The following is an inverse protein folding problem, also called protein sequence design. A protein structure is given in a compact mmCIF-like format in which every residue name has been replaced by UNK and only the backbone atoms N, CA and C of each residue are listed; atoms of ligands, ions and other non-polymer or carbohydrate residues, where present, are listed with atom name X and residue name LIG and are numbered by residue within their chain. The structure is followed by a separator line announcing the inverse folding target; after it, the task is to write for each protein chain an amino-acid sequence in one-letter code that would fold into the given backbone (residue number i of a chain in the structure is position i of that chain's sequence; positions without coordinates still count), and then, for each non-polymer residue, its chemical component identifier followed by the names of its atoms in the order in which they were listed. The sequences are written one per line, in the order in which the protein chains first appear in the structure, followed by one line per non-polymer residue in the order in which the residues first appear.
data_IF_154263231970
#
_entry.id   IF_154263231970
#
_cell.length_a   1.000
_cell.length_b   1.000
_cell.length_c   1.000
_cell.angle_alpha   90.00
_cell.angle_beta   90.00
_cell.angle_gamma   90.00
#
_symmetry.space_group_name_H-M   'P 1'
#
loop_
_entity.id
_entity.type
_entity.pdbx_description
1 polymer ?
#
# COMPACT_ATOMS: atom_id res chain seq x y z
N UNK A 1 -19.74 -41.81 2.60
CA UNK A 1 -20.45 -40.31 2.36
C UNK A 1 -19.29 -39.44 2.46
N UNK A 2 -18.75 -38.70 0.77
CA UNK A 2 -18.28 -37.38 0.68
C UNK A 2 -18.74 -36.47 1.69
N UNK A 3 -17.71 -35.79 2.20
CA UNK A 3 -18.39 -34.68 3.26
C UNK A 3 -16.93 -33.89 2.97
N UNK A 4 -17.48 -32.10 3.20
CA UNK A 4 -16.50 -31.07 3.91
C UNK A 4 -15.91 -31.57 5.04
N UNK A 5 -14.26 -31.31 4.61
CA UNK A 5 -14.05 -31.57 5.99
C UNK A 5 -13.57 -29.48 6.13
N UNK A 6 -13.57 -29.42 7.38
CA UNK A 6 -13.23 -27.94 7.55
C UNK A 6 -11.69 -28.21 9.10
N UNK A 7 -10.77 -27.23 8.21
CA UNK A 7 -9.35 -27.24 9.13
C UNK A 7 -9.57 -25.45 9.38
N UNK A 8 -9.68 -25.13 10.79
CA UNK A 8 -9.32 -23.70 11.12
C UNK A 8 -7.78 -23.17 11.89
N UNK A 9 -7.35 -22.41 11.24
CA UNK A 9 -6.07 -21.93 12.07
C UNK A 9 -6.46 -20.70 12.32
N UNK A 10 -5.93 -20.14 13.95
CA UNK A 10 -6.47 -18.49 13.78
C UNK A 10 -7.90 -18.03 13.51
N UNK A 11 -7.90 -16.61 12.50
CA UNK A 11 -9.03 -16.88 12.10
C UNK A 11 -8.86 -16.85 10.72
N UNK A 12 -8.02 -17.94 9.95
CA UNK A 12 -7.80 -18.63 8.89
C UNK A 12 -8.83 -19.78 8.57
N UNK A 13 -9.15 -20.42 7.52
CA UNK A 13 -10.28 -21.62 7.72
C UNK A 13 -9.31 -21.96 5.73
N UNK A 14 -9.42 -23.52 5.99
CA UNK A 14 -9.73 -24.46 4.75
C UNK A 14 -11.10 -25.21 4.77
N UNK A 15 -11.36 -25.19 3.51
CA UNK A 15 -12.52 -26.65 3.57
C UNK A 15 -12.36 -27.26 2.45
N UNK A 16 -12.34 -28.58 2.69
CA UNK A 16 -11.42 -29.42 1.67
C UNK A 16 -12.47 -30.62 1.48
N UNK A 17 -13.03 -30.69 0.09
CA UNK A 17 -13.42 -32.15 -0.62
C UNK A 17 -12.64 -32.85 -1.55
N UNK A 18 -12.04 -34.16 -1.07
CA UNK A 18 -11.62 -35.33 -1.98
C UNK A 18 -12.85 -35.95 -2.40
N UNK A 19 -12.73 -36.28 -3.61
CA UNK A 19 -13.78 -37.21 -4.25
C UNK A 19 -12.78 -37.43 -5.77
N UNK A 20 -13.94 -37.22 -7.12
CA UNK A 20 -12.96 -37.43 -7.93
C UNK A 20 -12.21 -36.72 -8.60
N UNK A 21 -12.32 -35.11 -7.95
CA UNK A 21 -12.03 -33.95 -8.23
C UNK A 21 -11.09 -33.77 -6.36
N UNK A 22 -10.02 -33.25 -6.81
CA UNK A 22 -10.06 -32.33 -5.07
C UNK A 22 -10.15 -30.83 -5.09
N UNK A 23 -11.29 -30.41 -3.95
CA UNK A 23 -11.79 -29.39 -4.20
C UNK A 23 -11.48 -28.68 -2.83
N UNK A 24 -10.43 -27.79 -2.85
CA UNK A 24 -10.07 -26.63 -1.48
C UNK A 24 -10.36 -25.14 -1.58
N UNK A 25 -11.26 -24.93 -0.57
CA UNK A 25 -12.31 -23.54 -0.30
C UNK A 25 -10.96 -22.47 0.83
N UNK A 26 -9.83 -22.02 0.57
CA UNK A 26 -9.28 -20.81 1.68
C UNK A 26 -9.83 -20.07 1.84
N UNK A 27 -9.80 -19.31 3.01
CA UNK A 27 -9.75 -18.11 3.40
C UNK A 27 -8.95 -17.13 4.09
N UNK A 28 -8.27 -16.25 3.64
CA UNK A 28 -7.89 -15.30 4.59
C UNK A 28 -8.20 -14.01 5.04
N UNK A 29 -8.42 -14.00 6.54
CA UNK A 29 -8.92 -13.10 7.36
C UNK A 29 -8.65 -11.78 6.57
N UNK A 30 -7.26 -11.43 6.80
CA UNK A 30 -6.15 -10.73 6.69
C UNK A 30 -6.48 -9.63 6.13
N UNK A 31 -7.13 -10.38 4.49
CA UNK A 31 -7.19 -9.87 3.15
C UNK A 31 -8.61 -9.02 2.94
N UNK A 32 -9.86 -9.98 3.66
CA UNK A 32 -10.68 -9.77 4.16
C UNK A 32 -11.21 -8.39 4.39
N UNK A 33 -12.47 -7.96 3.02
CA UNK A 33 -12.55 -6.65 3.44
C UNK A 33 -13.82 -6.27 4.81
N UNK A 34 -14.53 -7.85 4.57
CA UNK A 34 -15.68 -7.25 5.33
C UNK A 34 -17.14 -6.61 4.81
N UNK A 35 -17.30 -6.91 3.35
CA UNK A 35 -18.23 -6.57 2.26
C UNK A 35 -19.48 -6.90 2.69
N UNK A 36 -19.44 -8.58 2.83
CA UNK A 36 -20.47 -9.60 2.81
C UNK A 36 -21.58 -9.62 1.53
N UNK A 37 -20.54 -9.99 0.59
CA UNK A 37 -20.61 -10.12 -0.90
C UNK A 37 -20.78 -11.41 -0.97
N UNK A 38 -20.04 -12.38 -0.36
CA UNK A 38 -20.13 -13.72 0.34
C UNK A 38 -21.63 -14.89 0.50
N UNK A 39 -21.58 -13.34 1.82
CA UNK A 39 -22.98 -14.00 2.44
C UNK A 39 -24.35 -14.05 1.37
N UNK A 40 -24.28 -12.71 0.91
CA UNK A 40 -25.34 -12.55 -0.26
C UNK A 40 -25.38 -13.23 -1.60
N UNK A 41 -24.50 -13.81 -1.54
CA UNK A 41 -24.21 -14.39 -2.94
C UNK A 41 -24.33 -16.05 -2.69
N UNK A 42 -24.31 -16.52 -1.53
CA UNK A 42 -24.36 -17.68 -0.96
C UNK A 42 -25.23 -18.76 -1.51
N UNK A 43 -25.91 -19.46 -2.80
CA UNK A 43 -27.15 -20.24 -2.94
C UNK A 43 -27.34 -20.85 -2.14
N UNK A 44 -26.72 -21.36 -1.11
CA UNK A 44 -27.09 -22.55 0.55
C UNK A 44 -26.97 -21.97 1.59
N UNK A 45 -27.04 -20.42 1.65
CA UNK A 45 -26.59 -19.89 2.82
C UNK A 45 -25.80 -20.53 4.14
N UNK A 46 -24.83 -20.64 3.56
CA UNK A 46 -23.19 -21.61 4.09
C UNK A 46 -22.79 -20.75 4.66
N UNK A 47 -22.94 -18.99 4.36
CA UNK A 47 -21.35 -18.16 4.78
C UNK A 47 -22.85 -17.55 5.75
N UNK A 48 -22.16 -16.47 6.81
CA UNK A 48 -22.67 -15.79 7.72
C UNK A 48 -21.26 -14.97 8.11
N UNK A 49 -21.62 -13.24 7.55
CA UNK A 49 -21.18 -12.26 7.78
C UNK A 49 -20.96 -11.66 9.55
N UNK A 50 -19.60 -11.87 10.16
CA UNK A 50 -19.92 -11.69 11.69
C UNK A 50 -19.41 -9.61 11.85
N UNK A 51 -20.08 -9.34 13.15
CA UNK A 51 -20.07 -7.81 13.05
C UNK A 51 -18.03 -7.21 13.13
N UNK A 52 -18.27 -6.81 11.50
CA UNK A 52 -17.56 -6.26 11.35
C UNK A 52 -16.79 -5.32 12.24
N UNK A 53 -17.63 -3.87 12.89
CA UNK A 53 -16.91 -2.53 12.75
C UNK A 53 -16.11 -2.79 14.51
N UNK A 54 -16.72 -3.76 15.16
CA UNK A 54 -15.85 -4.05 16.29
C UNK A 54 -14.27 -4.45 16.31
N UNK A 55 -14.43 -5.10 14.81
CA UNK A 55 -13.29 -5.95 14.34
C UNK A 55 -11.89 -4.63 13.87
N UNK A 56 -12.47 -3.68 13.24
CA UNK A 56 -11.68 -2.75 12.60
C UNK A 56 -11.42 -1.79 13.06
N UNK A 57 -11.45 -1.66 14.46
CA UNK A 57 -11.11 -0.41 15.50
C UNK A 57 -9.83 -1.24 16.28
N UNK A 58 -9.84 -2.38 16.79
CA UNK A 58 -9.03 -3.55 17.27
C UNK A 58 -7.68 -3.43 16.48
N UNK A 59 -7.33 -4.44 15.22
CA UNK A 59 -6.58 -4.38 15.06
C UNK A 59 -5.37 -3.35 14.02
N UNK A 60 -5.95 -2.17 14.08
CA UNK A 60 -5.04 -0.87 13.53
C UNK A 60 -3.86 -0.59 14.64
N UNK A 61 -3.60 -1.78 15.70
CA UNK A 61 -2.43 -1.05 16.93
C UNK A 61 -0.91 -1.20 16.57
N UNK A 62 -1.15 -2.51 15.64
CA UNK A 62 0.22 -3.15 15.55
C UNK A 62 0.99 -2.90 14.63
N UNK A 63 0.32 -1.67 13.40
CA UNK A 63 0.80 -1.76 11.86
C UNK A 63 1.51 -0.37 12.06
N UNK A 64 2.70 -0.10 12.43
CA UNK A 64 3.39 1.27 12.31
C UNK A 64 3.21 2.29 11.06
N UNK A 65 2.72 2.86 10.89
CA UNK A 65 2.27 3.84 9.75
C UNK A 65 1.94 4.96 10.15
N UNK A 66 2.22 6.57 10.11
CA UNK A 66 2.11 7.61 9.98
C UNK A 66 0.85 8.10 9.29
N UNK A 67 -0.24 8.22 10.11
CA UNK A 67 -1.17 9.08 10.21
C UNK A 67 -0.96 10.01 11.72
N UNK A 68 -1.32 11.08 12.00
CA UNK A 68 -0.81 11.84 13.17
C UNK A 68 -2.01 11.86 13.89
N UNK A 69 -2.62 10.78 13.83
CA UNK A 69 -3.64 9.99 15.39
C UNK A 69 -3.37 9.28 16.30
N UNK A 70 -2.39 9.30 17.17
CA UNK A 70 -1.49 8.46 17.33
C UNK A 70 -1.54 8.49 19.27
N UNK A 71 -3.13 9.07 19.71
CA UNK A 71 -3.27 9.68 21.00
C UNK A 71 -4.60 9.35 21.71
N UNK A 72 -5.30 8.82 21.09
CA UNK A 72 -6.55 8.50 21.28
C UNK A 72 -7.35 6.92 21.51
N UNK A 73 -6.53 5.99 20.82
CA UNK A 73 -6.76 4.80 21.18
C UNK A 73 -6.55 3.81 21.76
N UNK A 74 -5.58 4.78 22.98
CA UNK A 74 -4.97 3.44 24.08
C UNK A 74 -5.79 3.26 25.47
N UNK A 75 -7.06 3.02 25.17
CA UNK A 75 -7.99 2.66 26.49
C UNK A 75 -8.81 1.25 26.57
N UNK A 76 -8.88 0.55 25.57
CA UNK A 76 -9.83 -0.39 25.56
C UNK A 76 -8.58 -1.54 24.70
N UNK A 77 -8.05 -2.46 24.94
CA UNK A 77 -7.42 -3.82 24.32
C UNK A 77 -7.60 -4.98 25.22
N UNK A 78 -8.83 -5.86 24.57
CA UNK A 78 -9.00 -6.85 24.51
C UNK A 78 -8.90 -7.28 23.32
N UNK A 79 -8.24 -8.22 22.53
CA UNK A 79 -7.93 -9.18 21.42
C UNK A 79 -9.73 -9.85 21.37
N UNK A 80 -10.51 -9.23 21.02
CA UNK A 80 -11.18 -9.95 20.30
C UNK A 80 -11.33 -11.14 18.75
N UNK A 81 -10.41 -12.00 19.13
CA UNK A 81 -10.14 -12.86 17.44
C UNK A 81 -11.46 -13.62 17.04
N UNK A 82 -12.29 -12.80 16.35
CA UNK A 82 -13.43 -12.77 15.72
C UNK A 82 -13.00 -12.50 14.27
N UNK A 83 -13.37 -14.16 13.36
CA UNK A 83 -13.10 -14.63 12.39
C UNK A 83 -14.54 -13.37 11.66
N UNK A 84 -14.26 -12.73 10.74
CA UNK A 84 -14.73 -11.72 10.21
C UNK A 84 -15.99 -12.33 9.47
N UNK A 85 -15.78 -13.92 8.84
CA UNK A 85 -16.84 -14.92 8.24
C UNK A 85 -16.94 -15.84 9.21
N UNK A 86 -17.77 -16.65 8.85
CA UNK A 86 -18.40 -18.24 9.32
C UNK A 86 -18.77 -19.09 8.51
N UNK A 87 -18.19 -20.15 7.57
CA UNK A 87 -18.98 -21.53 6.76
C UNK A 87 -19.28 -22.40 7.34
N UNK A 88 -20.35 -22.49 6.90
CA UNK A 88 -21.09 -23.90 7.73
C UNK A 88 -20.48 -24.85 6.83
N UNK A 89 -19.65 -25.75 6.77
CA UNK A 89 -19.65 -26.92 6.50
C UNK A 89 -20.44 -28.20 5.91
N UNK A 90 -21.46 -28.40 6.30
CA UNK A 90 -22.23 -29.20 6.09
C UNK A 90 -23.03 -28.68 4.64
N UNK A 91 -23.42 -27.33 5.15
CA UNK A 91 -24.25 -26.73 3.63
C UNK A 91 -23.12 -26.15 2.42
N UNK A 92 -21.95 -26.00 2.93
CA UNK A 92 -21.10 -25.23 1.72
C UNK A 92 -20.99 -26.56 1.00
N UNK A 93 -21.33 -26.75 -0.76
CA UNK A 93 -21.25 -26.93 -1.63
C UNK A 93 -19.73 -26.75 -2.77
N UNK A 94 -18.78 -26.35 -2.42
CA UNK A 94 -18.09 -25.79 -2.84
C UNK A 94 -17.90 -25.51 -4.33
N UNK A 95 -19.16 -24.50 -4.41
CA UNK A 95 -19.72 -24.11 -6.03
C UNK A 95 -18.86 -22.87 -5.91
N UNK A 96 -17.38 -22.36 -5.46
CA UNK A 96 -16.54 -20.94 -6.14
C UNK A 96 -17.15 -19.82 -6.50
N UNK A 97 -18.56 -19.11 -5.74
CA UNK A 97 -18.92 -17.93 -5.91
C UNK A 97 -18.61 -17.14 -4.99
N UNK A 98 -18.42 -17.86 -3.68
CA UNK A 98 -18.09 -16.62 -2.97
C UNK A 98 -16.04 -16.43 -3.35
N UNK A 99 -15.38 -17.37 -4.08
CA UNK A 99 -14.14 -17.13 -4.63
C UNK A 99 -14.11 -16.08 -6.12
N UNK A 100 -15.34 -16.60 -6.82
CA UNK A 100 -15.14 -16.10 -8.13
C UNK A 100 -15.78 -14.17 -7.51
N UNK A 101 -16.25 -13.98 -6.66
CA UNK A 101 -17.34 -12.48 -6.54
C UNK A 101 -16.75 -12.41 -5.51
N UNK A 102 -15.31 -12.71 -4.74
CA UNK A 102 -14.38 -12.09 -3.53
C UNK A 102 -13.67 -10.61 -4.60
N UNK A 103 -13.77 -9.13 -4.15
CA UNK A 103 -13.21 -8.23 -4.97
C UNK A 103 -11.65 -8.15 -4.89
N UNK A 104 -11.09 -9.08 -3.74
CA UNK A 104 -10.05 -8.55 -2.83
C UNK A 104 -9.33 -10.25 -2.86
N UNK A 105 -9.85 -11.27 -3.35
CA UNK A 105 -9.60 -12.74 -3.29
C UNK A 105 -9.33 -13.45 -1.71
N UNK A 106 -9.73 -13.02 -1.07
CA UNK A 106 -10.19 -13.18 0.38
C UNK A 106 -10.21 -14.47 0.60
N UNK A 107 -11.19 -15.37 -0.69
CA UNK A 107 -11.96 -16.38 -0.29
C UNK A 107 -11.46 -17.09 -1.85
N UNK A 108 -10.22 -18.33 -1.32
CA UNK A 108 -9.91 -19.06 -2.90
C UNK A 108 -10.27 -20.08 -3.04
N UNK A 109 -10.88 -20.86 -3.99
CA UNK A 109 -11.62 -21.84 -4.07
C UNK A 109 -10.23 -22.42 -5.09
N UNK A 110 -9.76 -23.96 -4.97
CA UNK A 110 -8.74 -24.33 -5.74
C UNK A 110 -9.71 -25.66 -6.68
N UNK A 111 -9.05 -26.17 -7.30
CA UNK A 111 -9.39 -27.38 -7.94
C UNK A 111 -8.89 -28.23 -8.71
N UNK A 112 -8.18 -29.51 -8.26
CA UNK A 112 -7.13 -29.73 -8.24
C UNK A 112 -5.56 -29.16 -8.03
N UNK A 113 -5.41 -28.30 -6.88
CA UNK A 113 -4.84 -26.93 -7.36
C UNK A 113 -4.33 -25.88 -8.05
N UNK A 114 -5.72 -26.02 -9.06
CA UNK A 114 -5.85 -24.81 -9.70
C UNK A 114 -6.48 -23.53 -9.27
N UNK A 115 -6.12 -22.78 -8.98
CA UNK A 115 -7.33 -21.16 -8.53
C UNK A 115 -8.26 -21.38 -9.88
N UNK A 116 -9.87 -21.27 -8.86
CA UNK A 116 -10.88 -21.00 -10.25
C UNK A 116 -10.66 -19.66 -10.91
N UNK A 117 -9.80 -18.62 -10.69
CA UNK A 117 -9.79 -17.36 -11.95
C UNK A 117 -8.96 -17.85 -12.94
N UNK A 118 -8.09 -18.75 -13.08
CA UNK A 118 -7.56 -19.52 -13.91
C UNK A 118 -8.48 -20.34 -14.73
N UNK A 119 -9.67 -20.98 -14.45
CA UNK A 119 -10.28 -21.54 -15.42
C UNK A 119 -11.42 -20.90 -15.72
N UNK A 120 -11.52 -21.02 -17.43
CA UNK A 120 -12.03 -20.43 -18.01
C UNK A 120 -13.97 -20.47 -17.93
N UNK A 121 -14.30 -21.49 -16.64
CA UNK A 121 -15.66 -21.93 -16.82
C UNK A 121 -16.20 -21.09 -15.51
N UNK A 122 -15.25 -19.64 -14.94
CA UNK A 122 -15.37 -19.23 -13.46
C UNK A 122 -15.56 -18.27 -13.78
N UNK A 123 -16.31 -17.48 -13.36
CA UNK A 123 -16.67 -16.10 -13.96
C UNK A 123 -15.54 -15.53 -13.08
N UNK A 124 -15.04 -14.16 -13.16
CA UNK A 124 -13.91 -13.10 -12.25
C UNK A 124 -13.99 -12.31 -12.62
N UNK A 125 -14.13 -11.07 -11.89
CA UNK A 125 -14.12 -9.76 -12.54
C UNK A 125 -12.87 -9.08 -13.11
N UNK A 126 -13.11 -8.32 -13.98
CA UNK A 126 -12.19 -7.80 -15.19
C UNK A 126 -11.36 -6.38 -14.62
N UNK A 127 -11.06 -6.89 -13.23
CA UNK A 127 -10.03 -5.41 -13.00
C UNK A 127 -8.67 -5.70 -12.69
N UNK A 128 -7.98 -4.80 -12.57
CA UNK A 128 -6.50 -4.72 -12.33
C UNK A 128 -5.74 -3.36 -12.38
N UNK A 129 -4.71 -3.29 -11.96
CA UNK A 129 -3.74 -2.43 -11.15
C UNK A 129 -2.41 -2.62 -12.04
N UNK A 130 -1.64 -1.89 -12.66
CA UNK A 130 -0.77 -2.02 -13.98
C UNK A 130 0.36 -1.06 -13.38
N UNK A 131 1.79 -0.77 -13.60
CA UNK A 131 2.34 0.22 -13.62
C UNK A 131 3.39 0.50 -14.77
N UNK A 132 3.55 0.87 -15.47
CA UNK A 132 3.93 1.05 -16.51
C UNK A 132 5.78 1.59 -16.19
N UNK A 133 6.50 0.76 -16.19
CA UNK A 133 8.45 1.11 -15.79
C UNK A 133 8.81 1.72 -16.79
N UNK A 134 8.33 1.80 -17.86
CA UNK A 134 8.99 3.00 -19.31
C UNK A 134 8.67 4.48 -18.99
N UNK A 135 7.52 4.45 -18.22
CA UNK A 135 6.77 5.78 -17.66
C UNK A 135 7.43 6.01 -16.39
N UNK A 136 7.37 5.81 -15.56
CA UNK A 136 7.79 5.83 -14.15
C UNK A 136 8.70 6.35 -13.89
N UNK A 137 8.71 7.61 -13.08
CA UNK A 137 10.03 8.03 -12.54
C UNK A 137 10.79 7.41 -10.94
N UNK A 138 10.30 6.10 -10.47
CA UNK A 138 10.30 5.58 -9.13
C UNK A 138 10.43 7.17 -8.39
N UNK A 139 9.39 7.65 -8.32
CA UNK A 139 9.05 8.64 -7.18
C UNK A 139 9.05 8.41 -6.32
N UNK A 140 7.97 7.04 -5.71
CA UNK A 140 7.73 6.38 -4.57
C UNK A 140 6.31 7.38 -3.87
N UNK A 141 5.13 8.09 -4.82
CA UNK A 141 4.23 8.22 -4.30
C UNK A 141 3.20 7.30 -4.28
N UNK A 142 3.25 6.64 -4.69
CA UNK A 142 1.94 5.01 -4.89
C UNK A 142 2.40 4.48 -4.02
N UNK A 143 3.72 3.93 -3.61
CA UNK A 143 4.38 3.19 -2.40
C UNK A 143 3.40 4.47 -1.42
N UNK A 144 3.61 5.56 -1.21
CA UNK A 144 3.11 5.88 0.18
C UNK A 144 1.57 6.26 0.36
N UNK A 145 1.25 6.93 -0.80
CA UNK A 145 -0.36 6.73 -1.29
C UNK A 145 -1.06 5.62 -0.87
N UNK A 146 -0.59 3.94 -0.81
CA UNK A 146 -1.34 2.98 -0.98
C UNK A 146 -1.85 2.63 0.30
N UNK A 147 -3.41 2.49 0.89
CA UNK A 147 -3.95 2.32 1.85
C UNK A 147 -3.55 0.87 2.31
N UNK A 148 -2.87 0.12 1.67
CA UNK A 148 -2.82 -1.35 1.55
C UNK A 148 -1.41 -1.56 1.63
N UNK A 149 -0.39 -0.82 1.35
CA UNK A 149 0.93 -1.17 1.33
C UNK A 149 1.46 -2.14 -0.11
N UNK A 150 0.39 -2.17 -0.56
CA UNK A 150 0.48 -3.04 -1.82
C UNK A 150 1.72 -2.87 -2.94
N UNK A 151 2.30 -1.86 -2.76
CA UNK A 151 3.44 -0.92 -4.59
C UNK A 151 4.33 -0.93 -3.27
N UNK A 152 5.58 -1.74 -4.16
CA UNK A 152 6.87 -1.72 -3.75
C UNK A 152 7.45 -0.58 -4.80
N UNK A 153 8.35 0.50 -4.49
CA UNK A 153 9.05 0.93 -5.70
C UNK A 153 10.36 0.95 -5.38
N UNK A 154 11.35 0.16 -6.00
CA UNK A 154 12.65 0.35 -5.68
C UNK A 154 13.27 1.12 -6.47
N UNK A 155 13.99 1.86 -5.86
CA UNK A 155 15.04 2.81 -6.75
C UNK A 155 16.59 2.74 -6.25
N UNK A 156 17.58 2.81 -7.46
CA UNK A 156 18.71 2.86 -7.58
C UNK A 156 19.03 4.52 -7.66
N UNK A 157 19.80 5.50 -7.25
CA UNK A 157 20.25 6.73 -6.92
C UNK A 157 21.65 6.56 -7.55
N UNK A 158 22.30 7.37 -8.44
CA UNK A 158 23.58 7.58 -8.54
C UNK A 158 24.44 8.27 -7.38
N UNK A 159 25.57 7.32 -7.66
CA UNK A 159 26.63 7.71 -6.21
C UNK A 159 26.72 9.31 -6.62
N UNK A 160 26.74 9.92 -4.95
CA UNK A 160 27.84 10.64 -4.68
C UNK A 160 28.75 11.55 -5.86
N UNK A 161 29.72 10.85 -5.79
CA UNK A 161 30.83 11.20 -6.61
C UNK A 161 30.87 11.01 -7.80
N UNK A 162 29.98 10.63 -8.66
CA UNK A 162 29.45 10.46 -10.12
C UNK A 162 28.83 12.42 -10.52
N UNK A 163 28.22 12.75 -9.34
CA UNK A 163 27.34 13.98 -9.78
C UNK A 163 28.31 15.47 -9.40
N UNK A 164 29.37 15.08 -8.78
CA UNK A 164 30.18 16.18 -8.28
C UNK A 164 32.02 16.41 -8.74
N UNK A 165 32.18 17.24 -9.23
CA UNK A 165 33.45 17.44 -9.91
C UNK A 165 34.32 18.39 -9.26
N UNK A 166 35.57 18.05 -9.15
CA UNK A 166 36.55 18.89 -8.49
C UNK A 166 37.84 18.13 -7.66
N UNK A 167 39.07 18.80 -7.62
CA UNK A 167 40.45 18.37 -7.05
C UNK A 167 40.35 18.93 -5.92
N UNK A 168 40.93 17.91 -4.62
CA UNK A 168 41.47 18.31 -3.62
C UNK A 168 42.52 17.48 -2.82
N UNK A 169 43.97 18.06 -2.88
CA UNK A 169 44.65 17.47 -1.65
C UNK A 169 45.31 18.61 -0.38
N UNK A 170 45.71 17.46 0.53
CA UNK A 170 46.50 18.43 1.77
C UNK A 170 48.09 18.38 1.46
N UNK A 171 48.31 19.12 1.98
CA UNK A 171 50.17 19.57 1.85
C UNK A 171 50.47 19.27 3.87
N UNK A 172 50.57 17.87 3.71
CA UNK A 172 51.02 17.37 4.64
C UNK A 172 52.27 18.28 5.45
N UNK A 173 53.30 18.70 4.75
CA UNK A 173 54.09 19.39 5.46
C UNK A 173 53.69 21.19 6.23
N UNK A 174 52.48 21.60 5.57
CA UNK A 174 51.92 22.53 6.04
C UNK A 174 50.77 22.21 6.86
N UNK A 175 49.99 20.89 7.24
CA UNK A 175 49.00 20.67 7.82
C UNK A 175 49.45 20.60 9.29
N UNK A 176 49.19 20.93 10.78
CA UNK A 176 49.32 20.91 11.63
C UNK A 176 47.94 19.94 12.15
N UNK A 177 47.51 19.22 11.58
CA UNK A 177 46.50 18.67 12.24
C UNK A 177 45.40 19.26 13.56
N UNK A 178 45.11 20.50 13.34
CA UNK A 178 44.35 20.65 14.24
C UNK A 178 42.43 20.36 14.07
N UNK A 179 42.48 19.69 13.27
CA UNK A 179 40.88 19.13 13.39
C UNK A 179 39.72 19.67 12.58
N UNK A 180 40.18 21.03 12.58
CA UNK A 180 39.12 22.06 12.19
C UNK A 180 38.16 22.01 10.67
N UNK A 181 39.22 21.07 10.13
CA UNK A 181 38.91 21.01 8.66
C UNK A 181 37.75 19.27 8.97
N UNK A 182 38.00 18.25 9.59
CA UNK A 182 36.82 17.64 10.06
C UNK A 182 35.89 18.45 10.70
N UNK A 183 36.28 18.63 12.03
CA UNK A 183 34.68 19.27 12.48
C UNK A 183 33.67 20.02 11.42
N UNK A 184 34.13 20.83 10.51
CA UNK A 184 33.44 21.62 9.35
C UNK A 184 32.75 21.00 8.19
N UNK A 185 33.45 19.75 7.96
CA UNK A 185 33.13 19.06 6.62
C UNK A 185 31.57 18.54 6.60
N UNK A 186 30.84 19.49 6.29
CA UNK A 186 29.53 18.80 6.08
C UNK A 186 29.12 16.98 5.58
N UNK A 187 30.06 16.75 4.74
CA UNK A 187 29.99 15.88 4.74
C UNK A 187 30.27 14.72 4.92
N UNK A 188 30.91 14.68 6.54
CA UNK A 188 32.18 14.01 6.91
C UNK A 188 32.90 13.45 6.15
N UNK A 189 33.86 13.73 4.94
CA UNK A 189 34.50 12.97 4.21
C UNK A 189 36.26 13.29 4.98
N UNK A 190 36.45 14.16 5.90
CA UNK A 190 37.72 14.63 6.12
C UNK A 190 37.33 13.77 7.18
N UNK A 191 38.74 12.76 7.82
CA UNK A 191 39.35 12.20 9.39
C UNK A 191 40.43 12.62 9.45
N UNK A 192 41.15 12.69 10.36
CA UNK A 192 42.28 13.07 10.60
C UNK A 192 42.75 12.64 11.97
N UNK A 193 43.77 11.74 11.99
CA UNK A 193 43.93 10.79 12.91
C UNK A 193 44.39 11.76 14.50
N UNK A 194 43.64 11.21 15.48
CA UNK A 194 44.05 12.19 16.85
C UNK A 194 44.63 11.40 17.79
N UNK A 195 44.33 9.89 18.22
CA UNK A 195 45.07 8.96 18.58
C UNK A 195 46.32 8.05 18.44
N UNK A 196 46.63 7.78 17.24
CA UNK A 196 47.78 7.06 16.89
C UNK A 196 49.11 7.31 17.03
N UNK A 197 49.75 8.52 17.55
CA UNK A 197 50.88 9.67 17.37
C UNK A 197 51.07 9.43 15.35
N UNK A 198 50.36 9.10 14.53
CA UNK A 198 50.57 9.50 13.26
C UNK A 198 49.66 10.22 12.31
N UNK A 199 50.48 11.41 12.70
CA UNK A 199 50.11 12.52 12.15
C UNK A 199 49.32 12.42 10.65
N UNK A 200 48.44 11.96 10.61
CA UNK A 200 47.46 11.72 9.22
C UNK A 200 46.38 12.65 9.19
N UNK A 201 45.74 13.12 7.58
CA UNK A 201 44.53 13.50 7.24
C UNK A 201 44.26 12.41 5.70
N UNK A 202 42.84 12.16 6.16
CA UNK A 202 42.53 11.52 5.21
C UNK A 202 41.33 11.80 4.56
N UNK A 203 41.11 11.99 3.01
CA UNK A 203 39.75 12.35 2.85
C UNK A 203 39.23 11.49 1.59
N UNK A 204 38.01 11.04 1.98
CA UNK A 204 37.01 10.38 1.29
C UNK A 204 36.16 11.01 -0.19
N UNK A 205 36.83 10.82 -1.28
CA UNK A 205 36.55 10.98 -2.56
C UNK A 205 34.97 11.07 -3.07
N UNK A 206 34.52 9.88 -2.00
CA UNK A 206 33.05 8.95 -2.14
C UNK A 206 32.30 10.14 -2.15
N UNK A 207 32.67 10.58 -1.07
CA UNK A 207 31.58 11.38 0.06
C UNK A 207 32.06 12.96 -0.23
N UNK A 208 32.71 13.49 -0.46
CA UNK A 208 33.30 15.11 -0.66
C UNK A 208 32.64 15.73 -1.86
N UNK A 209 32.13 16.96 -1.92
CA UNK A 209 31.16 17.06 -2.72
C UNK A 209 32.04 18.85 -2.92
N UNK A 210 33.14 18.75 -2.68
CA UNK A 210 33.85 19.98 -3.30
C UNK A 210 33.24 21.66 -2.97
N UNK A 211 33.03 21.43 -1.52
CA UNK A 211 31.96 23.15 -1.10
C UNK A 211 33.16 23.66 -0.68
N UNK A 212 34.61 23.48 -0.49
CA UNK A 212 35.67 24.13 -0.44
C UNK A 212 35.66 24.89 1.49
N UNK A 213 34.30 24.63 2.33
CA UNK A 213 34.63 25.03 3.32
C UNK A 213 35.88 24.59 3.93
N UNK A 214 37.18 23.26 3.85
CA UNK A 214 37.60 22.92 4.73
C UNK A 214 39.37 24.23 4.38
N UNK A 215 39.12 24.32 2.60
CA UNK A 215 40.12 25.27 2.25
C UNK A 215 39.79 26.79 3.41
N UNK A 216 39.00 27.20 3.68
CA UNK A 216 38.74 28.09 3.65
C UNK A 216 38.81 28.72 5.30
N UNK A 217 38.60 27.31 5.96
CA UNK A 217 38.95 27.46 7.54
C UNK A 217 40.24 27.21 7.61
N UNK A 218 41.31 26.56 6.96
CA UNK A 218 42.47 25.94 7.22
C UNK A 218 43.24 27.38 7.69
N UNK A 219 43.92 27.02 9.47
CA UNK A 219 44.14 28.48 9.46
C UNK A 219 45.81 28.21 9.13
N UNK A 220 46.44 27.58 8.46
CA UNK A 220 47.69 27.59 7.52
C UNK A 220 47.89 27.30 6.41
N UNK A 221 46.46 27.01 5.72
CA UNK A 221 45.98 26.97 4.10
C UNK A 221 46.79 25.82 3.87
N UNK A 222 46.91 24.42 4.37
CA UNK A 222 47.61 23.48 3.93
C UNK A 222 46.80 22.74 3.02
N UNK A 223 45.43 23.38 2.46
CA UNK A 223 44.45 22.44 1.92
C UNK A 223 43.85 22.86 0.77
N UNK A 224 44.46 22.78 -0.83
CA UNK A 224 44.07 23.03 -2.07
C UNK A 224 42.85 22.20 -2.41
N UNK A 225 42.15 22.82 -2.42
CA UNK A 225 40.80 22.32 -3.09
C UNK A 225 39.99 23.83 -4.21
N UNK A 226 39.85 22.57 -4.92
CA UNK A 226 39.08 23.44 -6.06
C UNK A 226 37.70 22.83 -6.65
N UNK A 227 36.72 23.55 -6.92
CA UNK A 227 35.45 22.70 -7.43
C UNK A 227 35.29 22.83 -9.14
N UNK A 228 35.30 21.91 -9.64
CA UNK A 228 35.44 22.16 -11.33
C UNK A 228 34.11 21.89 -12.02
N UNK A 229 32.97 21.95 -11.07
CA UNK A 229 31.69 21.64 -11.40
C UNK A 229 30.78 22.93 -12.53
N UNK A 230 30.88 23.87 -12.25
CA UNK A 230 30.08 24.72 -13.51
C UNK A 230 31.40 24.96 -14.58
N UNK A 231 32.11 25.11 -14.96
CA UNK A 231 33.02 25.56 -15.37
C UNK A 231 33.46 23.82 -16.75
N UNK A 232 33.56 22.68 -16.22
CA UNK A 232 33.64 21.75 -16.23
C UNK A 232 33.25 20.29 -16.49
N UNK A 233 31.82 20.61 -15.60
CA UNK A 233 30.57 19.51 -15.43
C UNK A 233 30.06 18.89 -16.49
N UNK A 234 29.85 19.49 -18.04
CA UNK A 234 29.56 18.73 -19.15
C UNK A 234 30.76 17.88 -19.54
N UNK A 235 32.03 17.95 -19.37
CA UNK A 235 33.36 17.44 -19.77
C UNK A 235 33.57 16.02 -18.60
N UNK A 236 33.67 16.64 -17.30
CA UNK A 236 34.25 15.73 -15.94
C UNK A 236 32.79 14.98 -15.68
N UNK A 237 31.14 15.52 -16.07
CA UNK A 237 30.29 14.44 -15.62
C UNK A 237 29.64 13.66 -16.48
N UNK A 238 29.39 11.87 -16.66
CA UNK A 238 28.89 11.16 -17.59
C UNK A 238 27.37 11.43 -17.38
N UNK A 239 26.68 11.64 -18.09
CA UNK A 239 25.21 12.33 -17.80
C UNK A 239 24.49 10.66 -17.98
N UNK A 240 25.17 9.14 -18.51
CA UNK A 240 24.72 7.73 -18.58
C UNK A 240 24.36 7.56 -16.50
N UNK A 241 25.39 7.80 -16.22
CA UNK A 241 25.30 7.79 -14.58
C UNK A 241 24.20 8.37 -13.64
N UNK A 242 24.18 9.40 -13.77
CA UNK A 242 23.05 10.21 -13.45
C UNK A 242 21.97 9.93 -13.58
N UNK A 243 21.27 8.98 -14.58
CA UNK A 243 20.27 8.36 -14.43
C UNK A 243 19.91 7.36 -13.56
N UNK A 244 18.37 7.99 -12.68
CA UNK A 244 17.62 7.22 -11.42
C UNK A 244 17.68 5.33 -12.26
N UNK A 245 17.46 4.70 -11.82
CA UNK A 245 16.76 3.38 -12.07
C UNK A 245 15.30 2.63 -11.02
N UNK A 246 15.00 2.12 -11.60
CA UNK A 246 14.11 1.11 -10.19
C UNK A 246 13.86 -0.09 -11.38
N UNK A 247 12.24 -0.15 -10.26
CA UNK A 247 11.24 -1.41 -10.30
C UNK A 247 9.95 -1.22 -9.60
N UNK A 248 9.22 -1.63 -10.14
CA UNK A 248 7.82 -1.37 -9.62
C UNK A 248 7.12 -2.99 -9.63
N UNK A 249 6.57 -3.03 -8.24
CA UNK A 249 5.66 -4.39 -8.18
C UNK A 249 4.58 -4.03 -7.17
N UNK A 250 3.45 -4.48 -7.77
CA UNK A 250 2.32 -4.23 -7.18
C UNK A 250 1.89 -5.99 -6.37
N UNK A 251 1.57 -5.99 -5.07
CA UNK A 251 0.93 -7.49 -4.21
C UNK A 251 -0.61 -7.40 -4.77
N UNK A 252 -0.90 -8.44 -5.64
CA UNK A 252 -2.41 -8.91 -6.46
C UNK A 252 -3.46 -9.20 -4.46
N UNK A 253 -2.65 -9.84 -3.72
CA UNK A 253 -3.26 -10.44 -2.37
C UNK A 253 -3.48 -9.01 -1.68
N UNK A 254 -2.94 -7.79 -1.96
CA UNK A 254 -3.44 -6.89 -0.84
C UNK A 254 -3.82 -5.93 -1.68
N UNK A 255 -3.76 -5.45 -2.94
CA UNK A 255 -4.49 -4.51 -3.89
C UNK A 255 -5.94 -4.65 -4.09
N UNK A 256 -6.50 -3.81 -3.42
CA UNK A 256 -8.19 -3.56 -3.24
C UNK A 256 -8.66 -2.55 -4.88
N UNK A 257 -7.52 -2.03 -5.97
CA UNK A 257 -8.09 -1.52 -7.44
C UNK A 257 -8.54 -0.11 -6.53
N UNK A 258 -8.64 0.49 -5.84
CA UNK A 258 -8.65 2.00 -5.48
C UNK A 258 -8.48 2.86 -6.32
N UNK A 259 -7.55 3.03 -6.70
CA UNK A 259 -7.08 4.05 -7.64
C UNK A 259 -5.85 5.37 -7.12
N UNK A 260 -5.83 5.13 -6.37
CA UNK A 260 -4.51 6.03 -5.52
C UNK A 260 -3.46 6.03 -6.28
N UNK A 261 -3.23 5.03 -6.38
CA UNK A 261 -1.80 4.67 -7.48
C UNK A 261 -1.73 5.61 -8.88
N UNK A 262 -2.74 5.58 -9.31
CA UNK A 262 -3.14 6.46 -10.39
C UNK A 262 -3.46 7.71 -10.35
N UNK A 263 -3.95 8.24 -9.43
CA UNK A 263 -4.40 9.49 -9.01
C UNK A 263 -3.19 10.08 -8.48
N UNK A 264 -2.48 10.10 -7.71
CA UNK A 264 -0.84 10.74 -6.98
C UNK A 264 0.27 10.49 -8.26
N UNK A 265 -0.22 9.44 -9.37
CA UNK A 265 1.10 9.48 -10.15
C UNK A 265 1.51 11.13 -10.99
N UNK A 266 2.93 11.49 -11.44
CA UNK A 266 2.71 13.08 -11.77
C UNK A 266 3.43 12.43 -13.46
N UNK A 267 3.01 10.95 -13.67
CA UNK A 267 3.88 10.94 -15.56
C UNK A 267 2.77 9.75 -15.59
N UNK A 268 1.34 10.19 -14.98
CA UNK A 268 0.57 8.95 -15.50
C UNK A 268 0.75 7.25 -15.88
N UNK A 269 1.96 7.24 -15.07
CA UNK A 269 2.25 5.37 -15.72
C UNK A 269 1.62 4.06 -14.49
N UNK A 270 0.64 4.84 -13.92
CA UNK A 270 -0.22 4.20 -13.21
C UNK A 270 -1.59 3.75 -13.69
N UNK A 271 -1.97 2.49 -14.06
CA UNK A 271 -3.32 2.56 -14.71
C UNK A 271 -4.22 1.57 -13.37
N UNK A 272 -5.59 2.10 -13.19
CA UNK A 272 -6.57 1.02 -12.62
C UNK A 272 -7.66 1.09 -13.12
N UNK A 273 -8.33 -0.37 -12.80
CA UNK A 273 -9.66 -0.50 -13.58
C UNK A 273 -10.29 -0.90 -11.87
N UNK A 274 -11.24 -0.62 -11.85
CA UNK A 274 -11.72 -1.10 -11.13
C UNK A 274 -13.48 -2.20 -11.40
N UNK A 275 -13.61 -3.02 -10.28
CA UNK A 275 -14.57 -4.56 -10.59
C UNK A 275 -16.12 -3.35 -10.72
N UNK A 276 -16.70 -2.37 -9.80
CA UNK A 276 -17.53 -2.20 -9.68
C UNK A 276 -17.94 -0.41 -10.37
N UNK A 277 -19.24 -0.14 -10.81
CA UNK A 277 -19.13 1.25 -10.92
C UNK A 277 -20.39 1.47 -10.52
N UNK A 278 -20.50 2.94 -9.98
CA UNK A 278 -21.99 3.09 -8.66
C UNK A 278 -20.96 4.72 -7.99
N UNK A 279 -22.11 5.08 -6.90
CA UNK A 279 -22.09 6.29 -6.04
C UNK A 279 -21.92 5.83 -4.92
N UNK A 280 -21.15 6.62 -3.63
CA UNK A 280 -21.30 6.35 -2.38
C UNK A 280 -21.91 8.00 -1.88
N UNK A 281 -22.80 7.63 -1.40
CA UNK A 281 -23.57 8.67 -0.47
C UNK A 281 -23.39 8.65 1.10
N UNK A 282 -23.41 10.22 1.80
CA UNK A 282 -23.52 9.83 3.61
C UNK A 282 -24.50 11.24 3.51
N UNK A 283 -25.53 10.57 4.69
CA UNK A 283 -26.37 11.44 5.09
C UNK A 283 -26.19 12.33 6.31
N UNK A 284 -25.71 13.52 6.41
CA UNK A 284 -25.23 13.83 7.38
C UNK A 284 -26.35 14.32 8.74
N UNK A 285 -27.43 14.37 8.46
CA UNK A 285 -28.85 14.22 9.35
C UNK A 285 -28.52 13.22 10.06
N UNK A 286 -28.14 11.86 9.51
CA UNK A 286 -28.21 10.35 10.27
C UNK A 286 -26.75 10.30 10.43
N UNK A 287 -25.75 11.06 10.39
CA UNK A 287 -24.75 10.93 10.53
C UNK A 287 -24.49 11.17 12.17
N UNK A 288 -23.50 10.70 12.56
CA UNK A 288 -22.88 11.16 14.22
C UNK A 288 -21.60 11.28 14.39
N UNK A 289 -20.95 10.90 13.20
CA UNK A 289 -19.57 11.14 13.26
C UNK A 289 -18.90 9.98 14.32
N UNK A 290 -19.01 9.10 14.53
CA UNK A 290 -18.63 7.77 15.34
C UNK A 290 -17.43 7.17 14.73
N UNK A 291 -16.46 7.59 13.43
CA UNK A 291 -15.72 6.39 13.04
C UNK A 291 -15.66 5.41 12.43
N UNK A 292 -17.06 4.37 12.58
CA UNK A 292 -16.73 3.55 11.83
C UNK A 292 -16.74 3.08 10.29
N UNK A 293 -16.94 3.91 9.63
CA UNK A 293 -16.89 3.88 8.66
C UNK A 293 -16.08 4.10 7.90
N UNK A 294 -14.88 5.20 8.26
CA UNK A 294 -13.60 5.54 8.09
C UNK A 294 -12.64 4.34 8.36
N UNK A 295 -12.98 3.83 9.35
CA UNK A 295 -11.92 2.62 10.57
C UNK A 295 -12.02 1.62 9.10
N UNK A 296 -12.98 1.27 8.95
CA UNK A 296 -13.60 0.05 8.04
C UNK A 296 -12.97 0.26 6.43
N UNK A 297 -12.71 1.50 5.65
CA UNK A 297 -12.52 2.17 4.81
C UNK A 297 -11.10 1.61 4.56
N UNK A 298 -10.71 0.40 3.81
CA UNK A 298 -9.68 0.01 3.27
C UNK A 298 -9.34 0.60 1.76
N UNK A 299 -10.22 1.42 1.25
CA UNK A 299 -9.43 2.15 -0.07
C UNK A 299 -8.96 3.19 0.90
N UNK A 300 -9.04 4.00 2.35
CA UNK A 300 -9.13 5.61 2.66
C UNK A 300 -10.03 6.46 1.82
N UNK A 301 -10.87 5.89 1.33
CA UNK A 301 -11.99 6.98 0.84
C UNK A 301 -12.96 7.49 1.55
N UNK A 302 -12.83 7.07 2.76
CA UNK A 302 -13.89 8.33 3.43
C UNK A 302 -13.00 8.94 5.20
N UNK A 303 -13.13 10.43 4.84
CA UNK A 303 -12.14 10.69 5.74
C UNK A 303 -13.04 12.06 6.50
N UNK A 304 -12.84 12.22 8.08
CA UNK A 304 -13.34 13.31 8.43
C UNK A 304 -12.70 14.72 7.76
N UNK A 305 -13.32 15.49 7.29
CA UNK A 305 -12.98 17.10 6.64
C UNK A 305 -12.17 17.86 7.91
N UNK A 306 -11.08 18.73 7.40
CA UNK A 306 -10.24 19.74 8.32
C UNK A 306 -11.25 20.72 7.92
N UNK A 307 -11.16 21.38 9.44
CA UNK A 307 -11.44 23.02 9.33
C UNK A 307 -11.23 24.19 8.53
N UNK A 308 -11.70 24.78 7.26
CA UNK A 308 -11.06 25.59 6.54
C UNK A 308 -10.85 26.71 6.65
N UNK A 309 -11.65 27.30 8.19
CA UNK A 309 -11.31 28.34 9.13
C UNK A 309 -11.97 28.71 10.45
N UNK A 310 -11.84 29.47 11.50
CA UNK A 310 -12.92 29.57 12.42
C UNK A 310 -14.23 29.63 11.73
N UNK A 311 -15.52 29.04 12.35
CA UNK A 311 -16.84 28.88 12.22
C UNK A 311 -17.02 28.43 10.78
N UNK A 312 -16.49 27.70 10.00
CA UNK A 312 -16.65 26.94 9.08
C UNK A 312 -17.06 26.33 9.54
N UNK A 313 -18.70 25.42 8.65
CA UNK A 313 -19.28 23.95 9.03
C UNK A 313 -18.66 22.92 7.86
N UNK A 314 -18.31 22.21 8.05
CA UNK A 314 -18.32 20.92 7.21
C UNK A 314 -19.08 19.69 7.82
N UNK A 315 -19.62 18.58 6.52
CA UNK A 315 -19.98 17.50 6.58
C UNK A 315 -19.41 16.56 7.45
N UNK A 316 -20.06 15.68 8.10
CA UNK A 316 -18.96 14.76 9.35
C UNK A 316 -18.52 13.99 8.82
N UNK A 317 -18.61 13.62 7.36
CA UNK A 317 -17.46 12.99 6.94
C UNK A 317 -17.83 13.20 5.45
N UNK A 318 -16.87 12.97 4.70
CA UNK A 318 -16.35 13.14 3.05
C UNK A 318 -15.79 11.87 2.51
N UNK A 319 -16.64 11.69 1.64
CA UNK A 319 -16.69 10.53 0.69
C UNK A 319 -15.42 10.73 -0.75
N UNK A 320 -14.28 10.65 -0.79
CA UNK A 320 -14.07 10.62 -2.17
C UNK A 320 -14.30 9.54 -3.19
N UNK A 321 -15.08 9.58 -4.13
CA UNK A 321 -15.93 8.43 -5.44
C UNK A 321 -14.58 8.49 -6.08
N UNK A 322 -13.90 8.93 -6.26
CA UNK A 322 -12.69 8.63 -7.31
C UNK A 322 -12.01 7.66 -6.94
N UNK A 323 -11.19 7.15 -5.39
CA UNK A 323 -11.17 6.20 -5.00
C UNK A 323 -11.83 4.84 -3.58
N UNK A 324 -12.70 5.39 -3.85
CA UNK A 324 -14.02 4.13 -3.85
C UNK A 324 -14.15 3.24 -4.42
N UNK A 325 -14.16 1.54 -3.92
CA UNK A 325 -14.34 0.63 -4.86
C UNK A 325 -15.45 -0.14 -4.60
N UNK A 326 -16.41 0.53 -4.24
CA UNK A 326 -18.20 0.00 -3.75
C UNK A 326 -17.93 -1.42 -3.37
N UNK A 327 -17.65 -1.21 -2.05
CA UNK A 327 -17.23 -2.59 -1.35
C UNK A 327 -18.45 -3.01 -0.60
N UNK A 328 -19.22 -1.58 -0.23
CA UNK A 328 -20.40 -1.87 0.92
C UNK A 328 -19.91 -1.79 2.46
N UNK A 329 -18.57 -2.25 2.84
CA UNK A 329 -18.05 -2.26 4.14
C UNK A 329 -18.13 -1.27 5.27
N UNK A 330 -18.55 -0.34 4.20
CA UNK A 330 -18.95 1.09 5.25
C UNK A 330 -20.36 0.97 5.36
N UNK A 331 -20.75 0.74 4.47
CA UNK A 331 -22.67 0.59 4.87
C UNK A 331 -23.02 -0.18 6.10
N UNK A 332 -22.73 -1.41 5.94
CA UNK A 332 -22.75 -2.25 6.21
C UNK A 332 -22.13 -2.71 8.25
N UNK A 333 -21.15 -1.55 8.01
CA UNK A 333 -20.19 -0.69 9.62
C UNK A 333 -21.37 0.31 9.66
N UNK A 334 -22.11 0.93 9.35
CA UNK A 334 -22.60 2.56 9.85
C UNK A 334 -24.25 1.83 10.77
N UNK A 335 -24.17 2.09 12.19
CA UNK A 335 -25.30 1.48 13.06
C UNK A 335 -26.52 2.58 12.92
N UNK A 336 -26.75 3.54 12.34
CA UNK A 336 -27.45 4.49 11.83
C UNK A 336 -28.02 4.51 10.58
N UNK A 337 -27.03 3.71 9.40
CA UNK A 337 -27.87 3.92 8.01
C UNK A 337 -27.30 4.95 7.29
N UNK A 338 -26.58 5.52 7.97
CA UNK A 338 -26.34 7.17 7.36
C UNK A 338 -25.05 7.21 5.84
N UNK A 339 -25.03 5.76 5.32
CA UNK A 339 -23.87 5.44 4.44
C UNK A 339 -24.77 4.69 3.32
N UNK A 340 -24.84 5.04 1.81
CA UNK A 340 -25.51 3.88 1.03
C UNK A 340 -24.41 4.16 -0.06
N UNK A 341 -24.23 2.73 -0.39
CA UNK A 341 -23.16 2.43 -1.53
C UNK A 341 -24.35 2.16 -2.99
N UNK A 342 -24.34 2.42 -3.98
CA UNK A 342 -25.05 2.06 -4.52
C UNK A 342 -24.25 0.94 -5.90
N UNK A 343 -24.03 -0.09 -6.43
CA UNK A 343 -23.60 -0.91 -7.53
C UNK A 343 -24.34 -0.36 -8.89
N UNK A 344 -24.10 0.28 -9.32
CA UNK A 344 -24.59 0.34 -11.63
C UNK A 344 -24.52 -0.78 -11.89
N UNK A 345 -23.08 -1.05 -11.63
CA UNK A 345 -22.42 -2.08 -13.21
C UNK A 345 -21.15 -2.83 -12.29
N UNK A 346 -21.17 -4.08 -12.73
CA UNK A 346 -20.37 -4.92 -12.26
C UNK A 346 -19.18 -5.40 -13.42
N UNK A 347 -17.71 -5.25 -13.64
CA UNK A 347 -17.16 -5.70 -14.86
C UNK A 347 -16.72 -7.33 -14.41
N UNK A 348 -16.63 -8.19 -15.47
CA UNK A 348 -16.67 -9.27 -15.16
C UNK A 348 -16.42 -9.66 -16.25
N UNK A 349 -15.77 -11.67 -16.46
CA UNK A 349 -15.93 -12.41 -17.66
C UNK A 349 -17.17 -12.98 -17.83
N UNK A 350 -17.84 -13.29 -18.98
CA UNK A 350 -18.33 -14.14 -19.78
C UNK A 350 -18.81 -14.88 -19.02
N UNK A 351 -20.89 -15.22 -18.60
CA UNK A 351 -21.03 -16.20 -17.64
C UNK A 351 -22.49 -16.84 -18.42
N UNK A 352 -22.01 -18.02 -18.54
CA UNK A 352 -23.11 -19.01 -19.19
C UNK A 352 -23.76 -19.69 -18.01
N UNK A 353 -23.59 -19.55 -16.68
CA UNK A 353 -24.53 -20.28 -15.57
C UNK A 353 -25.34 -19.46 -14.91
N UNK A 354 -26.90 -19.87 -15.28
CA UNK A 354 -28.03 -18.94 -14.69
C UNK A 354 -27.73 -18.46 -13.11
N UNK A 355 -27.34 -19.55 -12.38
CA UNK A 355 -26.89 -19.13 -10.76
C UNK A 355 -26.28 -18.14 -10.75
N UNK A 356 -25.21 -18.17 -11.65
CA UNK A 356 -24.35 -17.42 -11.63
C UNK A 356 -24.30 -15.75 -11.54
N UNK A 357 -25.55 -15.76 -12.55
CA UNK A 357 -26.16 -14.21 -13.22
C UNK A 357 -26.83 -13.93 -12.40
N UNK A 358 -27.58 -15.13 -11.71
CA UNK A 358 -28.60 -14.81 -10.52
C UNK A 358 -27.82 -13.78 -9.11
N UNK A 359 -26.87 -14.02 -9.07
CA UNK A 359 -25.31 -14.14 -7.67
C UNK A 359 -25.12 -12.46 -8.43
N UNK A 360 -24.94 -12.07 -9.57
CA UNK A 360 -24.38 -11.00 -9.94
C UNK A 360 -25.20 -9.84 -10.19
N UNK A 361 -26.16 -10.14 -10.48
CA UNK A 361 -27.39 -9.46 -10.60
C UNK A 361 -27.81 -9.04 -9.06
N UNK A 362 -28.02 -9.81 -7.95
CA UNK A 362 -28.13 -9.85 -6.72
C UNK A 362 -27.37 -8.86 -5.86
N UNK A 363 -25.85 -8.43 -6.80
CA UNK A 363 -24.64 -7.17 -5.91
C UNK A 363 -25.02 -6.42 -6.63
N UNK A 364 -25.71 -6.20 -7.83
CA UNK A 364 -26.15 -4.16 -7.68
C UNK A 364 -27.20 -4.11 -7.56
N UNK A 365 -27.66 -2.56 -7.56
CA UNK A 365 -28.91 -1.75 -6.76
C UNK A 365 -29.55 -1.24 -8.08
#
# INVERSE_FOLDING_TARGET
MIRNLKEVKDNNFDITRSADEVRNLSFNDHVCLGCGICESTCPVEAITLNAVAIDARNRLSNDIYFSGHEKIAQNFREDFDVQRISIDESKCVLCGMCSGLCPVDALVLTIDDVPIREIEAYPHYNAFSEIDDDECIYCKRCEIACPRDAIVIERVLPDRADLVTGEINVDDDECIYCGICEELCPAEAIVVDHETGKESIVIDKDKCVYCLVCKKSCPTNAINAICRLCNYGEYDLDSSKSVVKGNSIIDPDLCVYCGWCEGVCPTDAAKVKKPFKGSIEVDDEKCQACGACVDICQCNALAFPVSTGPGSRMAHVVANDDYCVRCKACAKACPNGAITVKRTEVDHTPINSATWKEALDAIKD
#
